data_IF_652956680502
#
_entry.id   IF_652956680502
#
_cell.length_a   1.000
_cell.length_b   1.000
_cell.length_c   1.000
_cell.angle_alpha   90.00
_cell.angle_beta   90.00
_cell.angle_gamma   90.00
#
_symmetry.space_group_name_H-M   'P 1'
#
loop_
_entity.id
_entity.type
_entity.pdbx_description
1 polymer ?
#
# COMPACT_ATOMS: atom_id res chain seq x y z
N UNK A 1 -20.90 22.48 37.06
CA UNK A 1 -21.37 21.26 36.06
C UNK A 1 -19.65 20.09 35.88
N UNK A 2 -19.77 19.17 36.71
CA UNK A 2 -18.90 18.19 37.33
C UNK A 2 -19.06 17.16 36.16
N UNK A 3 -17.27 17.41 34.98
CA UNK A 3 -17.45 16.31 34.40
C UNK A 3 -17.50 14.86 35.27
N UNK A 4 -17.90 13.99 34.61
CA UNK A 4 -17.90 12.91 35.21
C UNK A 4 -16.54 12.04 34.43
N UNK A 5 -15.13 11.60 34.65
CA UNK A 5 -14.22 11.23 33.90
C UNK A 5 -14.66 9.58 34.43
N UNK A 6 -15.26 8.69 33.14
CA UNK A 6 -15.94 7.22 33.46
C UNK A 6 -14.36 6.55 33.85
N UNK A 7 -14.23 5.96 35.09
CA UNK A 7 -13.73 5.41 35.75
C UNK A 7 -13.42 3.72 34.37
N UNK A 8 -12.55 3.62 33.70
CA UNK A 8 -12.18 2.23 33.02
C UNK A 8 -11.88 0.97 33.63
N UNK A 9 -12.62 0.50 33.85
CA UNK A 9 -12.75 -1.39 34.74
C UNK A 9 -12.02 -2.00 34.78
N UNK A 10 -10.97 -2.19 35.39
CA UNK A 10 -9.53 -2.87 35.53
C UNK A 10 -9.82 -4.28 34.45
N UNK A 11 -11.41 -5.19 34.30
CA UNK A 11 -11.04 -6.29 33.70
C UNK A 11 -11.42 -5.67 32.05
N UNK A 12 -11.45 -4.55 31.54
CA UNK A 12 -11.44 -4.07 30.01
C UNK A 12 -10.23 -4.09 29.92
N UNK A 13 -9.09 -3.33 30.77
CA UNK A 13 -7.48 -3.22 30.78
C UNK A 13 -6.83 -4.93 30.71
N UNK A 14 -7.52 -5.40 31.06
CA UNK A 14 -7.06 -7.21 30.89
C UNK A 14 -7.47 -7.38 29.73
N UNK A 15 -8.80 -7.28 29.18
CA UNK A 15 -8.92 -8.17 28.11
C UNK A 15 -8.24 -7.42 27.04
N UNK A 16 -7.81 -6.10 26.72
CA UNK A 16 -6.90 -5.32 25.90
C UNK A 16 -5.66 -5.69 25.85
N UNK A 17 -5.12 -6.12 26.90
CA UNK A 17 -3.78 -6.89 26.83
C UNK A 17 -3.51 -7.88 26.24
N UNK A 18 -4.31 -8.80 26.08
CA UNK A 18 -4.34 -10.58 26.07
C UNK A 18 -4.15 -10.05 24.59
N UNK A 19 -5.21 -9.10 23.99
CA UNK A 19 -6.01 -9.27 22.32
C UNK A 19 -4.24 -8.62 22.10
N UNK A 20 -3.16 -7.84 22.64
CA UNK A 20 -2.14 -7.57 22.13
C UNK A 20 -1.34 -7.94 21.98
N UNK A 21 -0.77 -8.98 22.95
CA UNK A 21 0.00 -10.07 23.21
C UNK A 21 0.10 -11.61 22.04
N UNK A 22 -1.32 -11.65 21.81
CA UNK A 22 -1.82 -12.62 20.64
C UNK A 22 -1.03 -12.37 19.48
N UNK A 23 -1.28 -10.96 19.21
CA UNK A 23 -0.85 -9.92 17.79
C UNK A 23 0.73 -10.42 17.81
N UNK A 24 1.40 -9.69 18.87
CA UNK A 24 2.68 -9.52 19.07
C UNK A 24 3.14 -10.90 18.91
N UNK A 25 3.09 -12.01 19.58
CA UNK A 25 3.08 -13.38 19.27
C UNK A 25 2.56 -13.97 18.05
N UNK A 26 1.82 -13.75 17.44
CA UNK A 26 1.78 -14.24 16.25
C UNK A 26 2.73 -13.92 14.86
N UNK A 27 2.95 -12.64 15.34
CA UNK A 27 4.10 -11.77 13.88
C UNK A 27 5.48 -12.16 14.52
N UNK A 28 5.92 -12.63 15.79
CA UNK A 28 6.89 -13.44 16.77
C UNK A 28 7.37 -14.57 16.04
N UNK A 29 6.11 -15.29 15.61
CA UNK A 29 5.97 -16.61 15.36
C UNK A 29 6.65 -16.61 13.65
N UNK A 30 5.85 -16.08 12.83
CA UNK A 30 6.04 -15.55 11.52
C UNK A 30 7.32 -15.33 11.05
N UNK A 31 8.06 -14.51 11.52
CA UNK A 31 9.28 -13.68 11.66
C UNK A 31 10.37 -14.85 11.68
N UNK A 32 10.12 -15.64 12.90
CA UNK A 32 11.30 -16.89 13.39
C UNK A 32 10.65 -17.90 12.31
N UNK A 33 9.96 -18.40 11.51
CA UNK A 33 9.61 -18.97 10.21
C UNK A 33 10.50 -18.64 9.12
N UNK A 34 10.26 -17.35 8.91
CA UNK A 34 10.77 -16.69 7.71
C UNK A 34 12.15 -16.73 8.08
N UNK A 35 12.92 -16.82 9.27
CA UNK A 35 14.39 -16.67 9.58
C UNK A 35 15.04 -17.87 9.37
N UNK A 36 14.07 -19.32 9.40
CA UNK A 36 14.53 -20.44 8.74
C UNK A 36 14.85 -20.88 7.79
N UNK A 37 13.96 -19.77 6.41
CA UNK A 37 13.95 -19.86 5.50
C UNK A 37 15.24 -19.64 4.68
N UNK A 38 15.82 -18.64 5.20
CA UNK A 38 17.44 -17.98 4.86
C UNK A 38 18.32 -18.65 4.88
N UNK A 39 18.51 -19.80 6.00
CA UNK A 39 20.12 -20.70 5.68
C UNK A 39 20.35 -21.96 4.97
N UNK A 40 19.55 -21.52 3.29
CA UNK A 40 19.64 -22.74 2.44
C UNK A 40 20.15 -21.79 1.61
N UNK A 41 21.65 -22.57 1.75
CA UNK A 41 22.53 -22.44 0.49
C UNK A 41 22.78 -22.21 -1.41
N UNK A 42 21.56 -21.19 -1.29
CA UNK A 42 20.87 -21.27 -2.45
C UNK A 42 21.37 -19.72 -2.52
N UNK A 43 21.57 -19.23 -3.81
CA UNK A 43 21.41 -17.98 -3.99
C UNK A 43 20.30 -17.49 -3.85
N UNK A 44 19.93 -15.64 -4.08
CA UNK A 44 19.40 -15.00 -3.82
C UNK A 44 17.65 -15.67 -4.75
N UNK A 45 16.79 -16.16 -4.55
CA UNK A 45 15.99 -16.64 -5.33
C UNK A 45 15.09 -15.52 -5.26
N UNK A 46 14.84 -15.06 -6.79
CA UNK A 46 13.78 -13.89 -7.28
C UNK A 46 12.56 -13.89 -6.24
N UNK A 47 12.22 -12.83 -5.94
CA UNK A 47 11.00 -12.44 -4.86
C UNK A 47 9.62 -12.96 -6.06
N UNK A 48 8.69 -13.58 -5.10
CA UNK A 48 7.84 -13.89 -6.34
C UNK A 48 6.39 -13.38 -5.23
N UNK A 49 5.11 -12.90 -5.98
CA UNK A 49 4.00 -12.31 -5.23
C UNK A 49 3.37 -13.17 -4.18
N UNK A 50 3.62 -13.33 -2.64
CA UNK A 50 3.30 -14.08 -1.80
C UNK A 50 1.97 -12.99 -1.68
N UNK A 51 1.06 -13.93 -1.24
CA UNK A 51 -0.19 -13.72 -0.75
C UNK A 51 0.02 -13.34 1.02
N UNK A 52 -0.30 -12.05 1.03
CA UNK A 52 -0.68 -11.67 2.68
C UNK A 52 -1.39 -12.45 3.21
N UNK A 53 -1.02 -12.54 4.45
CA UNK A 53 -2.17 -13.41 5.60
C UNK A 53 -3.49 -14.27 4.47
N UNK A 54 -3.65 -15.42 5.01
CA UNK A 54 -4.94 -16.30 4.25
C UNK A 54 -5.73 -15.63 4.35
N UNK A 55 -6.56 -15.39 3.19
CA UNK A 55 -7.74 -14.73 2.43
C UNK A 55 -8.95 -14.84 3.29
N UNK A 56 -8.95 -15.83 4.36
CA UNK A 56 -9.88 -16.01 4.83
C UNK A 56 -10.69 -14.49 6.13
N UNK A 57 -9.74 -13.82 6.11
CA UNK A 57 -10.29 -12.51 7.15
C UNK A 57 -10.33 -11.04 5.71
N UNK A 58 -10.17 -11.16 4.74
CA UNK A 58 -10.74 -10.74 3.73
C UNK A 58 -11.99 -10.98 2.81
N UNK A 59 -13.16 -9.70 3.06
CA UNK A 59 -14.04 -9.97 2.28
C UNK A 59 -14.02 -9.91 0.93
N UNK A 60 -14.73 -11.00 0.47
CA UNK A 60 -14.59 -11.33 -0.97
C UNK A 60 -14.56 -9.88 -2.06
N UNK A 61 -13.51 -9.86 -2.93
CA UNK A 61 -13.79 -9.14 -4.30
C UNK A 61 -15.52 -8.84 -4.62
N UNK A 62 -16.01 -7.26 -5.03
CA UNK A 62 -16.84 -7.84 -5.80
C UNK A 62 -16.72 -7.90 -6.90
N UNK A 63 -17.62 -8.42 -7.29
CA UNK A 63 -17.45 -8.69 -9.53
C UNK A 63 -17.01 -7.71 -9.76
N UNK A 64 -15.71 -7.59 -10.53
CA UNK A 64 -15.18 -6.54 -10.80
C UNK A 64 -14.38 -5.93 -10.68
N UNK A 65 -13.92 -5.67 -9.46
CA UNK A 65 -12.75 -5.18 -8.49
C UNK A 65 -11.46 -6.31 -8.33
N UNK A 66 -10.80 -5.85 -8.39
CA UNK A 66 -9.32 -6.19 -8.51
C UNK A 66 -8.91 -6.91 -7.14
N UNK A 67 -8.35 -8.02 -6.77
CA UNK A 67 -7.46 -8.76 -5.85
C UNK A 67 -5.91 -7.92 -5.81
N UNK A 68 -5.34 -8.08 -4.55
CA UNK A 68 -3.80 -8.03 -4.31
C UNK A 68 -3.26 -8.98 -4.89
N UNK A 69 -3.53 -10.02 -4.85
CA UNK A 69 -2.50 -11.01 -5.51
C UNK A 69 -2.85 -10.45 -7.33
N UNK A 70 -3.98 -10.06 -7.79
CA UNK A 70 -3.58 -9.55 -9.21
C UNK A 70 -2.98 -8.05 -9.37
N UNK A 71 -3.00 -7.29 -8.25
CA UNK A 71 -2.25 -5.91 -8.47
C UNK A 71 -0.71 -6.51 -8.10
N UNK A 72 -0.13 -7.36 -7.59
CA UNK A 72 0.89 -8.12 -7.49
C UNK A 72 1.44 -8.35 -8.75
N UNK A 73 0.63 -9.20 -9.68
CA UNK A 73 1.33 -10.09 -10.63
C UNK A 73 1.32 -8.64 -11.89
N UNK A 74 0.79 -7.64 -11.91
CA UNK A 74 0.46 -6.44 -12.49
C UNK A 74 1.88 -5.54 -12.25
N UNK A 75 2.23 -4.97 -11.35
CA UNK A 75 3.51 -3.90 -10.70
C UNK A 75 4.86 -5.19 -10.47
N UNK A 76 4.54 -6.88 -10.26
CA UNK A 76 6.18 -7.42 -10.35
C UNK A 76 6.07 -7.82 -11.27
N UNK A 77 6.53 -6.62 -12.02
CA UNK A 77 7.32 -7.25 -13.74
C UNK A 77 8.29 -7.23 -14.06
N UNK A 78 8.79 -7.69 -15.09
CA UNK A 78 10.57 -7.80 -15.12
C UNK A 78 11.32 -6.91 -15.45
N UNK A 79 10.62 -5.24 -16.12
CA UNK A 79 11.01 -4.53 -16.68
C UNK A 79 10.71 -3.18 -15.72
N UNK A 80 10.09 -3.68 -14.60
CA UNK A 80 9.86 -2.68 -13.65
C UNK A 80 11.16 -2.07 -12.81
N UNK A 81 12.37 -2.58 -12.92
CA UNK A 81 13.70 -1.55 -12.22
C UNK A 81 14.28 -1.23 -13.05
N UNK A 82 13.82 -1.15 -14.57
CA UNK A 82 14.06 -0.02 -16.05
C UNK A 82 13.28 0.85 -15.61
N UNK A 83 11.97 1.11 -15.50
CA UNK A 83 10.90 1.76 -15.10
C UNK A 83 11.53 2.62 -13.89
N UNK A 84 11.80 2.08 -13.11
CA UNK A 84 12.49 3.06 -11.88
C UNK A 84 13.89 3.91 -12.09
N UNK A 85 14.19 3.01 -13.00
CA UNK A 85 15.80 4.10 -13.49
C UNK A 85 16.77 2.57 -12.99
N UNK A 86 16.62 1.78 -12.17
CA UNK A 86 18.02 0.79 -11.75
C UNK A 86 17.87 -0.33 -12.28
N UNK A 87 18.37 -0.18 -13.67
CA UNK A 87 18.05 -1.83 -14.31
C UNK A 87 19.08 -2.29 -13.53
N UNK A 88 18.92 -3.91 -13.71
CA UNK A 88 19.63 -5.05 -13.19
C UNK A 88 19.05 -5.21 -11.54
N UNK A 89 18.46 -4.44 -11.15
CA UNK A 89 17.97 -4.84 -9.89
C UNK A 89 17.03 -6.33 -9.75
N UNK A 90 17.09 -6.70 -8.82
CA UNK A 90 15.96 -7.73 -8.50
C UNK A 90 15.43 -7.28 -7.21
N UNK A 91 14.19 -7.76 -7.68
CA UNK A 91 13.17 -7.85 -6.26
C UNK A 91 13.66 -8.55 -5.44
N UNK A 92 13.66 -8.20 -3.86
CA UNK A 92 13.92 -8.65 -2.94
C UNK A 92 12.55 -9.59 -2.55
N UNK A 93 11.43 -8.15 -2.36
CA UNK A 93 10.43 -8.89 -2.04
C UNK A 93 9.13 -8.41 -2.74
N UNK A 94 8.03 -9.27 -3.09
CA UNK A 94 7.09 -8.74 -3.84
C UNK A 94 5.61 -9.32 -2.93
N UNK A 95 4.73 -9.11 -2.94
CA UNK A 95 3.54 -8.93 -1.87
C UNK A 95 2.17 -8.45 -2.75
N UNK A 96 1.12 -9.47 -2.58
CA UNK A 96 -0.28 -8.53 -2.31
C UNK A 96 -1.08 -8.81 -1.63
N UNK A 97 -1.39 -7.94 -1.10
CA UNK A 97 -3.07 -8.00 -0.05
C UNK A 97 -4.36 -7.30 -0.30
N UNK A 98 -4.88 -6.98 1.03
CA UNK A 98 -6.00 -5.63 0.43
C UNK A 98 -6.36 -5.97 2.12
N UNK A 99 -7.35 -5.03 2.63
CA UNK A 99 -8.23 -4.69 4.17
C UNK A 99 -9.48 -4.12 3.20
N UNK A 100 -10.35 -4.47 3.91
CA UNK A 100 -11.65 -4.10 4.07
C UNK A 100 -11.58 -2.65 5.15
N UNK A 101 -12.19 -1.47 4.53
CA UNK A 101 -11.90 -0.42 5.93
C UNK A 101 -13.64 -0.14 6.02
N UNK A 102 -14.01 0.21 6.98
CA UNK A 102 -14.92 1.05 7.07
C UNK A 102 -14.86 2.80 7.51
N UNK A 103 -15.29 3.49 6.56
CA UNK A 103 -14.67 4.82 6.57
C UNK A 103 -15.86 5.82 7.51
N UNK A 104 -15.33 6.20 8.62
CA UNK A 104 -16.56 7.08 9.88
C UNK A 104 -17.53 7.63 9.16
N UNK A 105 -18.08 7.83 9.69
CA UNK A 105 -19.63 7.59 9.24
C UNK A 105 -20.37 7.14 8.29
N UNK A 106 -19.57 5.83 7.46
CA UNK A 106 -20.31 5.12 6.53
C UNK A 106 -20.65 3.79 7.30
N UNK A 107 -21.65 3.31 6.31
CA UNK A 107 -22.44 1.70 6.77
C UNK A 107 -21.38 1.01 6.00
N UNK A 108 -20.50 1.38 5.06
CA UNK A 108 -20.63 0.67 3.55
C UNK A 108 -18.95 0.57 3.86
N UNK A 109 -18.40 -0.98 4.08
CA UNK A 109 -16.90 -1.54 3.61
C UNK A 109 -16.43 -1.26 2.00
N UNK A 110 -15.25 -0.45 2.14
CA UNK A 110 -14.73 -0.23 1.07
C UNK A 110 -13.35 -1.56 1.22
N UNK A 111 -13.97 -1.73 -0.08
CA UNK A 111 -12.47 -2.90 -0.68
C UNK A 111 -10.62 -2.18 -0.65
N UNK A 112 -9.84 -2.44 -0.45
CA UNK A 112 -8.37 -1.55 -0.84
C UNK A 112 -8.05 -2.59 -1.27
N UNK A 113 -7.65 -3.63 -2.28
CA UNK A 113 -6.67 -4.24 -2.41
C UNK A 113 -4.96 -3.11 -2.82
N UNK A 114 -3.78 -3.92 -2.19
CA UNK A 114 -2.45 -3.27 -2.35
C UNK A 114 -1.62 -4.41 -3.06
N UNK A 115 -0.85 -3.77 -3.64
CA UNK A 115 0.60 -4.68 -3.78
C UNK A 115 2.05 -3.93 -3.77
N UNK A 116 3.15 -4.50 -3.49
CA UNK A 116 4.17 -4.00 -3.35
C UNK A 116 5.02 -4.56 -3.55
N UNK A 117 6.33 -3.65 -4.20
CA UNK A 117 7.32 -5.06 -4.77
C UNK A 117 8.58 -3.74 -4.16
N UNK A 118 9.82 -4.37 -3.70
CA UNK A 118 10.98 -4.18 -2.88
C UNK A 118 12.23 -4.29 -3.45
N UNK A 119 12.77 -3.15 -3.97
CA UNK A 119 14.10 -3.65 -5.08
C UNK A 119 15.05 -3.03 -3.57
N UNK A 120 16.49 -2.70 -3.91
CA UNK A 120 17.72 -2.50 -3.30
C UNK A 120 17.35 -0.91 -3.03
N UNK A 121 17.03 -0.20 -4.30
CA UNK A 121 16.96 1.46 -4.27
C UNK A 121 15.84 1.63 -4.25
N UNK A 122 14.77 1.29 -4.76
CA UNK A 122 13.16 1.34 -4.75
C UNK A 122 12.37 0.80 -4.07
N UNK A 123 10.99 1.40 -3.67
CA UNK A 123 9.95 0.23 -3.57
C UNK A 123 9.47 1.21 -4.51
N UNK A 124 7.80 0.21 -5.03
CA UNK A 124 6.82 0.58 -5.56
C UNK A 124 5.72 0.09 -4.73
N UNK A 125 4.45 0.76 -4.22
CA UNK A 125 3.27 0.49 -3.57
C UNK A 125 2.08 0.99 -4.39
N UNK A 126 1.21 -0.22 -5.07
CA UNK A 126 -0.02 0.15 -5.64
C UNK A 126 -0.88 0.22 -4.33
N UNK A 127 -2.07 0.71 -5.04
CA UNK A 127 -3.32 0.52 -3.86
C UNK A 127 -4.64 1.00 -4.91
N UNK A 128 -5.59 0.26 -4.91
CA UNK A 128 -6.77 0.75 -5.44
C UNK A 128 -7.70 1.01 -4.64
N UNK A 129 -8.48 2.07 -4.59
CA UNK A 129 -9.63 2.36 -3.48
C UNK A 129 -11.24 1.99 -4.26
N UNK A 130 -12.01 1.64 -4.11
CA UNK A 130 -13.58 1.21 -5.29
C UNK A 130 -14.59 2.86 -3.88
N UNK A 131 -13.95 3.57 -3.11
CA UNK A 131 -14.30 4.26 -2.47
C UNK A 131 -15.71 5.73 -3.19
N UNK A 132 -16.08 6.84 -2.32
CA UNK A 132 -16.70 7.24 -3.36
C UNK A 132 -16.23 8.96 -3.77
N UNK A 133 -14.65 8.48 -2.87
CA UNK A 133 -13.78 10.25 -3.12
C UNK A 133 -13.25 9.92 -4.65
N UNK A 134 -13.70 11.15 -5.28
CA UNK A 134 -13.04 11.68 -6.72
C UNK A 134 -11.84 12.17 -6.40
N UNK A 135 -11.05 11.99 -7.49
CA UNK A 135 -9.32 13.06 -7.21
C UNK A 135 -9.83 14.30 -6.66
N UNK A 136 -10.84 14.84 -7.49
CA UNK A 136 -10.92 16.74 -6.95
C UNK A 136 -11.17 16.99 -5.69
N UNK A 137 -11.89 15.73 -5.14
CA UNK A 137 -12.09 15.88 -3.63
C UNK A 137 -11.01 15.10 -2.62
N UNK A 138 -9.82 14.48 -3.15
CA UNK A 138 -9.44 14.23 -2.82
C UNK A 138 -7.76 14.93 -2.35
N UNK A 139 -7.91 16.00 -3.59
CA UNK A 139 -6.48 17.30 -4.07
C UNK A 139 -6.54 17.84 -2.50
N UNK A 140 -7.67 18.47 -2.17
CA UNK A 140 -7.19 19.44 -0.37
C UNK A 140 -7.02 18.45 0.27
N UNK A 141 -7.07 17.24 0.74
CA UNK A 141 -6.54 16.42 1.78
C UNK A 141 -5.31 15.67 1.87
N UNK A 142 -4.78 15.89 0.45
CA UNK A 142 -3.39 15.17 0.18
C UNK A 142 -2.29 16.65 0.60
N UNK A 143 -1.07 16.34 1.06
CA UNK A 143 -0.08 17.14 1.06
C UNK A 143 1.17 17.09 0.05
N UNK A 144 1.29 18.62 -0.27
CA UNK A 144 2.52 19.13 -1.20
C UNK A 144 1.79 18.49 -2.75
N UNK A 145 0.17 19.00 -2.86
CA UNK A 145 0.00 18.74 -4.40
C UNK A 145 0.23 18.96 -5.79
N UNK A 146 0.70 18.41 -6.87
CA UNK A 146 0.95 19.27 -7.62
C UNK A 146 -1.01 19.80 -8.41
N UNK A 147 -1.05 20.85 -9.32
CA UNK A 147 -2.63 21.01 -9.72
C UNK A 147 -2.26 19.96 -10.32
N UNK A 148 -4.08 19.48 -10.99
CA UNK A 148 -4.41 18.62 -11.29
C UNK A 148 -4.32 17.94 -12.77
N UNK A 149 -4.08 16.79 -13.51
CA UNK A 149 -3.82 16.73 -14.96
C UNK A 149 -3.98 15.56 -15.31
N UNK A 150 -3.88 15.31 -16.37
CA UNK A 150 -4.77 13.92 -16.95
C UNK A 150 -3.65 13.07 -17.30
N UNK A 151 -3.50 12.09 -16.72
CA UNK A 151 -2.75 10.35 -16.91
C UNK A 151 -4.16 9.77 -17.33
N UNK A 152 -3.46 8.92 -18.90
CA UNK A 152 -4.31 7.76 -19.78
C UNK A 152 -5.29 8.02 -20.06
N UNK A 153 -6.04 9.45 -20.14
CA UNK A 153 -7.00 9.98 -20.29
C UNK A 153 -7.80 10.22 -18.98
N UNK A 154 -7.56 9.87 -17.49
CA UNK A 154 -7.99 9.92 -16.93
C UNK A 154 -7.79 11.47 -15.55
N UNK A 155 -8.76 12.20 -14.90
CA UNK A 155 -8.15 13.13 -13.71
C UNK A 155 -6.85 12.41 -12.92
N UNK A 156 -6.21 12.87 -12.48
CA UNK A 156 -4.90 12.46 -11.68
C UNK A 156 -4.26 13.91 -10.74
N UNK A 157 -3.20 13.44 -10.11
CA UNK A 157 -3.03 14.25 -9.17
C UNK A 157 -1.85 13.67 -8.31
N UNK A 158 -0.67 14.23 -8.72
CA UNK A 158 0.58 14.28 -7.67
C UNK A 158 0.83 14.80 -6.21
N UNK A 159 1.18 13.72 -5.34
CA UNK A 159 1.62 14.22 -3.76
C UNK A 159 3.09 13.76 -3.55
N UNK A 160 3.16 14.29 -2.14
CA UNK A 160 4.63 14.22 -1.39
C UNK A 160 4.14 14.07 -0.21
N UNK A 161 4.62 12.80 0.63
CA UNK A 161 4.30 12.08 1.49
C UNK A 161 5.40 11.86 2.39
N UNK A 162 5.41 11.00 3.10
CA UNK A 162 6.34 10.34 4.13
C UNK A 162 5.88 8.75 4.32
N UNK A 163 7.02 8.09 4.11
CA UNK A 163 6.67 6.51 4.84
C UNK A 163 6.64 6.35 6.52
N UNK A 164 6.12 5.80 7.13
CA UNK A 164 5.81 5.58 8.50
C UNK A 164 6.81 4.13 9.00
N UNK A 165 8.24 4.81 9.38
CA UNK A 165 9.00 4.30 10.34
C UNK A 165 8.20 3.48 11.76
N UNK A 166 8.31 2.13 11.65
CA UNK A 166 8.38 1.21 13.16
C UNK A 166 9.89 1.36 13.94
N UNK A 167 9.66 1.40 15.18
CA UNK A 167 10.81 0.99 16.01
C UNK A 167 10.49 0.17 16.64
N UNK A 168 11.42 -0.65 17.25
CA UNK A 168 11.30 -1.63 18.54
C UNK A 168 12.85 -1.74 19.24
N UNK A 169 12.58 -0.98 20.58
CA UNK A 169 13.47 -1.68 21.53
C UNK A 169 13.87 -2.51 22.42
N UNK A 170 15.25 -3.30 22.52
CA UNK A 170 15.31 -4.36 23.25
C UNK A 170 14.53 -4.63 24.76
N UNK A 171 14.69 -3.27 25.39
CA UNK A 171 13.53 -3.28 26.37
C UNK A 171 12.06 -2.96 26.59
N UNK A 172 11.55 -3.76 25.49
CA UNK A 172 9.70 -4.05 25.30
C UNK A 172 9.55 -2.74 24.16
N UNK A 173 10.03 -1.69 24.53
CA UNK A 173 9.46 -0.26 23.54
C UNK A 173 9.19 -0.56 21.99
N UNK A 174 7.76 0.50 21.84
CA UNK A 174 7.76 0.24 20.28
C UNK A 174 7.37 1.60 20.14
N UNK A 175 7.80 2.36 18.98
CA UNK A 175 7.61 3.76 18.60
C UNK A 175 7.36 3.69 17.36
N UNK A 176 6.88 4.78 16.86
CA UNK A 176 6.22 5.49 14.94
C UNK A 176 7.02 6.36 15.34
N UNK A 177 7.72 6.50 13.79
CA UNK A 177 8.77 8.04 13.13
C UNK A 177 8.16 8.09 11.99
N UNK A 178 8.33 8.87 11.48
CA UNK A 178 8.52 9.63 9.97
C UNK A 178 9.75 9.06 9.17
N UNK A 179 9.10 7.94 8.38
CA UNK A 179 9.87 7.63 7.36
C UNK A 179 10.83 8.65 6.23
N UNK A 180 10.90 7.57 4.97
CA UNK A 180 11.56 8.47 3.73
C UNK A 180 10.56 9.22 3.32
N UNK A 181 11.24 10.32 2.10
CA UNK A 181 9.89 10.62 1.75
C UNK A 181 9.43 9.88 0.72
N UNK A 182 8.03 10.03 0.39
CA UNK A 182 7.32 9.23 -0.85
C UNK A 182 6.91 10.05 -1.74
N UNK A 183 7.25 9.69 -3.27
CA UNK A 183 6.11 10.37 -4.43
C UNK A 183 5.12 9.70 -4.72
N UNK A 184 3.61 10.35 -4.74
CA UNK A 184 2.41 9.31 -4.84
C UNK A 184 2.34 10.31 -5.99
N UNK A 185 0.87 9.65 -6.67
CA UNK A 185 0.31 9.79 -7.65
C UNK A 185 -1.31 8.80 -7.75
N UNK A 186 -1.99 9.82 -7.91
CA UNK A 186 -3.52 9.07 -7.46
C UNK A 186 -3.94 9.33 -9.05
N UNK A 187 -4.70 8.30 -9.89
CA UNK A 187 -5.15 8.56 -10.72
C UNK A 187 -6.79 8.03 -10.63
N UNK A 188 -8.20 8.59 -11.18
CA UNK A 188 -9.16 8.02 -10.78
C UNK A 188 -9.48 6.79 -11.69
N UNK A 189 -10.20 5.88 -10.99
CA UNK A 189 -10.87 4.81 -11.31
C UNK A 189 -11.10 4.68 -12.74
N UNK A 190 -12.22 5.76 -12.91
CA UNK A 190 -12.76 6.06 -14.51
C UNK A 190 -12.67 8.13 -14.98
N UNK A 191 -12.58 7.41 -16.60
CA UNK A 191 -12.54 9.43 -17.41
C UNK A 191 -13.17 10.22 -16.07
N UNK A 192 -14.65 9.89 -15.65
CA UNK A 192 -15.70 11.07 -15.43
C UNK A 192 -14.83 11.06 -13.74
N UNK A 193 -14.10 10.83 -13.16
CA UNK A 193 -14.01 10.92 -11.65
C UNK A 193 -14.87 10.36 -10.99
N UNK A 194 -15.93 9.91 -10.89
CA UNK A 194 -17.56 9.50 -10.28
C UNK A 194 -16.59 8.33 -9.08
N UNK A 195 -15.84 8.45 -8.25
CA UNK A 195 -15.33 7.98 -7.43
C UNK A 195 -14.36 6.46 -7.58
N UNK A 196 -13.49 6.79 -6.44
CA UNK A 196 -12.32 5.46 -6.41
C UNK A 196 -11.43 6.11 -7.12
N UNK A 197 -9.64 5.40 -6.66
CA UNK A 197 -8.67 5.69 -7.51
C UNK A 197 -7.85 4.78 -7.32
N UNK A 198 -6.87 4.49 -9.07
CA UNK A 198 -5.50 4.21 -8.36
C UNK A 198 -4.49 4.94 -8.22
N UNK A 199 -3.83 4.23 -6.96
CA UNK A 199 -2.65 5.22 -6.16
C UNK A 199 -1.25 4.23 -6.12
N UNK A 200 -0.69 5.05 -6.86
CA UNK A 200 0.80 4.76 -6.92
C UNK A 200 1.51 5.32 -6.00
N UNK A 201 2.37 4.91 -5.18
CA UNK A 201 3.64 5.68 -4.26
C UNK A 201 4.71 4.89 -4.69
N UNK A 202 5.67 5.65 -5.02
CA UNK A 202 7.41 5.11 -4.61
C UNK A 202 7.91 6.10 -3.86
N UNK A 203 9.01 5.40 -3.41
CA UNK A 203 9.99 6.02 -2.46
C UNK A 203 10.98 5.25 -2.79
N UNK A 204 12.59 5.62 -2.06
CA UNK A 204 13.93 5.42 -2.38
C UNK A 204 14.59 4.77 -0.71
N UNK A 205 15.53 3.77 -0.51
CA UNK A 205 15.39 3.10 0.70
C UNK A 205 17.48 4.15 1.35
N UNK A 206 17.44 5.67 0.25
CA UNK A 206 18.55 5.99 0.81
C UNK A 206 18.19 7.85 1.34
N UNK A 207 16.83 7.36 1.29
CA UNK A 207 15.77 9.11 1.44
C UNK A 207 16.21 10.15 0.35
N UNK A 208 16.70 9.91 -0.59
CA UNK A 208 16.15 10.44 -2.21
C UNK A 208 14.81 10.73 -2.69
N UNK A 209 14.16 11.89 -3.29
CA UNK A 209 13.21 12.17 -3.36
C UNK A 209 12.57 11.49 -4.60
N UNK A 210 11.86 10.47 -5.09
CA UNK A 210 11.69 10.21 -6.27
C UNK A 210 10.81 10.98 -7.37
N UNK A 211 11.55 11.09 -8.23
CA UNK A 211 11.24 12.26 -9.44
C UNK A 211 9.87 11.86 -10.04
N UNK A 212 8.80 13.02 -10.17
CA UNK A 212 7.41 12.56 -11.14
C UNK A 212 7.10 12.04 -12.14
N UNK A 213 8.54 12.07 -12.91
CA UNK A 213 8.94 10.89 -14.32
C UNK A 213 8.96 9.80 -13.93
N UNK A 214 9.39 9.37 -12.90
CA UNK A 214 9.36 8.03 -13.06
C UNK A 214 8.03 7.36 -12.50
N UNK A 215 7.72 7.96 -11.05
CA UNK A 215 6.20 7.30 -10.96
C UNK A 215 5.47 7.61 -12.26
N UNK A 216 5.44 8.38 -13.29
CA UNK A 216 4.43 8.66 -14.16
C UNK A 216 5.17 7.49 -15.35
N UNK A 217 5.92 7.28 -15.63
CA UNK A 217 6.60 6.20 -16.42
C UNK A 217 6.03 4.52 -15.59
N UNK A 218 5.97 4.20 -14.53
CA UNK A 218 5.43 3.04 -14.09
C UNK A 218 4.26 3.08 -14.14
N UNK A 219 3.25 4.58 -13.51
CA UNK A 219 1.65 4.38 -13.80
C UNK A 219 1.33 4.12 -15.43
N UNK A 220 1.91 4.57 -16.22
CA UNK A 220 1.68 4.63 -17.91
C UNK A 220 1.55 3.01 -18.12
N UNK A 221 3.16 2.61 -17.70
CA UNK A 221 3.16 1.27 -18.00
C UNK A 221 2.47 0.14 -17.55
N UNK A 222 1.78 0.12 -16.19
CA UNK A 222 1.17 -0.92 -14.98
C UNK A 222 -0.06 -0.69 -15.19
N UNK A 223 -0.63 0.52 -15.26
CA UNK A 223 -2.52 0.65 -14.68
C UNK A 223 -3.15 0.01 -15.71
N UNK A 224 -2.33 0.17 -17.08
CA UNK A 224 -3.10 -0.57 -18.31
C UNK A 224 -3.46 -1.94 -18.09
N UNK A 225 -2.29 -2.30 -17.38
CA UNK A 225 -2.21 -3.91 -17.03
C UNK A 225 -3.13 -5.13 -15.98
N UNK A 226 -4.20 -3.69 -15.90
CA UNK A 226 -4.74 -4.28 -13.39
C UNK A 226 -6.23 -4.69 -14.97
N UNK A 227 -6.17 -5.93 -14.39
CA UNK A 227 -7.77 -6.33 -14.82
C UNK A 227 -8.91 -5.11 -14.62
N UNK A 228 -9.74 -4.87 -15.57
CA UNK A 228 -10.97 -3.82 -15.28
C UNK A 228 -10.16 -2.64 -15.69
N UNK A 229 -8.92 -2.21 -15.91
CA UNK A 229 -8.38 -1.08 -16.77
C UNK A 229 -9.70 -1.18 -18.05
N UNK A 230 -10.47 -0.29 -18.11
CA UNK A 230 -10.81 0.45 -20.03
C UNK A 230 -9.81 1.33 -20.38
N UNK A 231 -9.61 0.99 -21.54
CA UNK A 231 -9.16 2.84 -21.88
C UNK A 231 -9.73 3.98 -21.77
N UNK A 232 -9.81 5.12 -21.82
CA UNK A 232 -10.75 6.39 -22.19
C UNK A 232 -11.32 5.89 -23.28
N UNK A 233 -12.00 6.38 -24.10
CA UNK A 233 -13.07 6.26 -25.19
C UNK A 233 -12.42 7.81 -25.83
N UNK A 234 -11.69 7.50 -26.76
CA UNK A 234 -10.59 8.69 -27.86
C UNK A 234 -11.98 9.75 -28.72
#
# INVERSE_FOLDING_TARGET
MSQDVGTITKGAAIGQGLTAVALIGAMGIGLWVAGESVNSTSGPKPATCSHGLPEETAAPAEAGQVTGAQLCAALHRPDLPELLGTPGETAKNANGGGNTSKPVGSDTEVHAPTASVEFETYTAHLRVSYGQLTVATMAPLLWNTTPPRTVLGRPAIFYSDRTITFSFSPGGGAGTGTGVPTRGLVVALDPQDGGGSYELNVWRSDGGVPDDAVVLRVAETVLPTIPGWSAAAG
#
